data_IF_562855395510
#
_entry.id   IF_562855395510
#
_cell.length_a   1.000
_cell.length_b   1.000
_cell.length_c   1.000
_cell.angle_alpha   90.00
_cell.angle_beta   90.00
_cell.angle_gamma   90.00
#
_symmetry.space_group_name_H-M   'P 1'
#
loop_
_entity.id
_entity.type
_entity.pdbx_description
1 polymer ?
#
# COMPACT_ATOMS: atom_id res chain seq x y z
N UNK A 1 13.99 9.04 48.29
CA UNK A 1 13.57 8.21 47.90
C UNK A 1 12.18 8.56 46.70
N UNK A 2 12.56 9.31 46.00
CA UNK A 2 13.58 9.05 44.83
C UNK A 2 14.57 10.65 44.18
N UNK A 3 15.67 10.16 43.99
CA UNK A 3 16.32 11.94 43.64
C UNK A 3 17.43 10.68 42.99
N UNK A 4 17.12 9.92 41.69
CA UNK A 4 17.91 9.55 40.71
C UNK A 4 18.25 10.59 39.97
N UNK A 5 19.78 10.62 39.76
CA UNK A 5 20.90 11.64 39.13
C UNK A 5 20.68 11.29 37.95
N UNK A 6 19.99 11.93 37.34
CA UNK A 6 19.92 11.80 35.55
C UNK A 6 21.51 12.21 35.42
N UNK A 7 22.44 11.75 34.76
CA UNK A 7 23.69 11.56 34.11
C UNK A 7 23.54 11.88 32.98
N UNK A 8 23.25 13.34 32.88
CA UNK A 8 22.93 14.44 31.50
C UNK A 8 24.28 13.91 30.81
N UNK A 9 24.52 13.11 29.78
CA UNK A 9 24.99 13.44 28.29
C UNK A 9 25.26 14.77 27.47
N UNK A 10 26.02 15.25 27.54
CA UNK A 10 25.72 16.13 26.53
C UNK A 10 25.54 15.78 25.14
N UNK A 11 24.71 14.87 24.86
CA UNK A 11 23.76 15.34 23.31
C UNK A 11 23.13 16.12 23.39
N UNK A 12 23.00 17.51 22.36
CA UNK A 12 22.28 18.58 22.57
C UNK A 12 20.97 18.05 21.91
N UNK A 13 19.82 18.48 23.06
CA UNK A 13 18.20 17.75 22.63
C UNK A 13 18.38 18.93 21.32
N UNK A 14 17.80 17.22 20.29
CA UNK A 14 17.30 18.30 19.07
C UNK A 14 16.03 18.69 18.92
N UNK A 15 15.87 19.88 18.34
CA UNK A 15 14.37 20.78 18.92
C UNK A 15 13.20 19.66 18.27
N UNK A 16 13.43 18.48 17.62
CA UNK A 16 12.04 18.29 16.63
C UNK A 16 11.73 17.07 17.95
N UNK A 17 12.72 16.31 18.65
CA UNK A 17 12.54 15.36 19.58
C UNK A 17 12.28 16.55 21.10
N UNK A 18 12.61 17.55 20.83
CA UNK A 18 11.52 18.59 21.93
C UNK A 18 10.24 19.17 21.88
N UNK A 19 9.91 19.18 20.54
CA UNK A 19 8.89 19.69 20.53
C UNK A 19 7.72 18.49 19.81
N UNK A 20 8.12 17.27 19.78
CA UNK A 20 7.37 15.84 20.12
C UNK A 20 7.59 15.89 21.64
N UNK A 21 8.30 16.23 22.21
CA UNK A 21 8.03 15.99 23.93
C UNK A 21 6.84 16.73 24.63
N UNK A 22 7.21 17.99 23.92
CA UNK A 22 6.28 18.90 24.27
C UNK A 22 4.69 18.73 23.66
N UNK A 23 4.56 18.04 22.47
CA UNK A 23 3.27 17.97 21.93
C UNK A 23 2.44 16.38 22.27
N UNK A 24 3.47 15.72 23.11
CA UNK A 24 3.20 14.89 23.89
C UNK A 24 2.14 14.75 25.61
N UNK A 25 3.12 15.91 26.09
CA UNK A 25 2.78 16.23 27.41
C UNK A 25 1.79 16.18 28.34
N UNK A 26 1.53 15.81 29.02
CA UNK A 26 0.04 15.36 29.91
C UNK A 26 -0.62 16.69 30.35
N UNK A 27 -0.24 17.49 30.57
CA UNK A 27 -0.70 18.93 30.93
C UNK A 27 -0.98 19.38 29.32
N UNK A 28 -2.65 19.61 29.04
CA UNK A 28 -2.53 20.25 27.74
C UNK A 28 -2.60 21.84 27.69
N UNK A 29 -2.20 22.72 28.44
CA UNK A 29 -1.25 24.29 28.35
C UNK A 29 -0.54 24.05 27.86
N UNK A 30 0.31 22.53 28.03
CA UNK A 30 1.84 23.21 27.12
C UNK A 30 1.88 22.77 25.84
N UNK A 31 0.63 21.42 25.69
CA UNK A 31 0.59 21.09 24.48
C UNK A 31 0.19 22.16 23.41
N UNK A 32 -1.11 23.17 23.95
CA UNK A 32 -1.48 24.46 22.85
C UNK A 32 -0.58 25.17 23.06
N UNK A 33 0.48 25.80 23.86
CA UNK A 33 1.66 26.68 23.77
C UNK A 33 2.48 25.80 22.34
N UNK A 34 3.18 24.12 22.67
CA UNK A 34 3.76 23.67 21.59
C UNK A 34 3.50 23.70 20.02
N UNK A 35 2.07 23.43 19.84
CA UNK A 35 1.03 23.43 18.93
C UNK A 35 0.98 24.55 17.90
N UNK A 36 0.91 25.84 19.27
CA UNK A 36 0.88 27.19 18.33
C UNK A 36 2.35 27.78 17.49
N UNK A 37 3.19 27.02 18.76
CA UNK A 37 4.77 27.33 18.21
C UNK A 37 4.84 26.47 16.68
N UNK A 38 4.84 25.38 17.03
CA UNK A 38 4.92 24.55 15.75
C UNK A 38 4.30 24.97 14.72
N UNK A 39 3.06 24.95 14.41
CA UNK A 39 2.32 25.83 13.34
C UNK A 39 2.85 27.11 12.99
N UNK A 40 3.62 27.70 13.50
CA UNK A 40 4.34 28.79 13.01
C UNK A 40 5.71 28.61 12.84
N UNK A 41 6.56 27.77 13.16
CA UNK A 41 7.62 27.18 12.66
C UNK A 41 7.19 26.53 11.43
N UNK A 42 6.31 25.57 11.18
CA UNK A 42 5.91 24.82 9.85
C UNK A 42 5.38 26.53 8.76
N UNK A 43 4.79 27.52 9.09
CA UNK A 43 4.65 28.31 8.17
C UNK A 43 5.59 29.09 7.85
N UNK A 44 6.79 29.42 8.40
CA UNK A 44 7.97 30.09 8.05
C UNK A 44 8.60 29.05 7.31
N UNK A 45 8.66 27.94 7.79
CA UNK A 45 9.21 26.77 6.69
C UNK A 45 10.35 26.28 7.68
N UNK A 46 10.29 26.52 9.07
CA UNK A 46 11.68 26.03 9.56
C UNK A 46 11.56 24.96 9.96
N UNK A 47 10.27 24.17 10.09
CA UNK A 47 9.87 22.84 10.34
C UNK A 47 9.24 22.26 9.03
N UNK A 48 9.83 20.67 9.19
CA UNK A 48 9.33 19.99 8.03
C UNK A 48 9.27 18.29 8.34
N UNK A 49 9.35 18.50 9.80
CA UNK A 49 8.77 16.89 9.94
C UNK A 49 7.57 16.83 10.37
N UNK A 50 7.22 15.52 9.17
CA UNK A 50 6.15 15.07 9.17
C UNK A 50 5.29 14.15 10.57
N UNK A 51 6.53 14.02 11.50
CA UNK A 51 5.78 13.08 12.61
C UNK A 51 5.13 14.25 13.57
N UNK A 52 5.63 15.53 13.66
CA UNK A 52 5.47 16.43 14.15
C UNK A 52 3.88 16.96 14.04
N UNK A 53 3.71 16.93 12.30
CA UNK A 53 2.58 17.84 11.66
C UNK A 53 1.94 16.83 11.96
N UNK A 54 2.13 15.68 11.67
CA UNK A 54 0.90 14.45 11.95
C UNK A 54 0.56 14.45 13.92
N UNK A 55 1.28 14.81 14.96
CA UNK A 55 0.73 15.25 16.41
C UNK A 55 -0.09 16.37 16.33
N UNK A 56 0.07 17.71 14.94
CA UNK A 56 -0.57 18.47 15.28
C UNK A 56 -2.02 18.60 14.77
N UNK A 57 -2.29 17.66 13.54
CA UNK A 57 -3.39 16.90 12.85
C UNK A 57 -4.32 16.05 14.31
N UNK A 58 -3.38 15.60 15.18
CA UNK A 58 -3.81 14.96 16.05
C UNK A 58 -4.97 15.64 17.43
N UNK A 59 -3.66 16.46 17.58
CA UNK A 59 -4.40 18.06 18.63
C UNK A 59 -5.34 18.76 17.94
N UNK A 60 -5.26 18.54 16.31
CA UNK A 60 -6.64 19.42 15.98
C UNK A 60 -7.82 18.87 15.79
N UNK A 61 -8.30 17.31 15.63
CA UNK A 61 -8.85 16.58 15.95
C UNK A 61 -8.86 16.09 17.27
N UNK A 62 -7.86 15.39 17.64
CA UNK A 62 -8.39 15.61 19.59
C UNK A 62 -9.35 16.75 19.93
N UNK A 63 -10.24 16.97 19.56
CA UNK A 63 -11.72 17.68 19.79
C UNK A 63 -10.82 18.17 21.50
N UNK A 64 -10.17 19.45 22.02
CA UNK A 64 -10.04 19.60 23.23
C UNK A 64 -11.49 19.32 24.46
N UNK A 65 -12.21 18.24 23.61
CA UNK A 65 -13.63 18.01 24.57
C UNK A 65 -13.33 17.46 25.71
N UNK A 66 -12.79 18.45 26.84
CA UNK A 66 -13.40 18.26 27.67
C UNK A 66 -13.25 19.66 28.52
N UNK A 67 -12.67 20.80 27.76
CA UNK A 67 -12.82 22.20 28.43
C UNK A 67 -14.25 22.44 29.03
N UNK A 68 -14.87 22.11 30.42
CA UNK A 68 -15.96 22.03 30.46
C UNK A 68 -16.27 23.48 30.64
N UNK A 69 -17.45 23.51 30.49
CA UNK A 69 -18.51 24.88 30.89
C UNK A 69 -17.80 26.08 31.52
N UNK A 70 -16.87 26.09 32.23
CA UNK A 70 -16.39 27.14 33.39
C UNK A 70 -15.00 27.82 32.62
N UNK A 71 -14.81 27.83 31.53
CA UNK A 71 -14.11 28.57 31.18
C UNK A 71 -14.79 30.02 30.97
N UNK A 72 -14.13 31.02 31.77
CA UNK A 72 -14.96 32.31 30.96
C UNK A 72 -14.45 32.94 29.72
N UNK A 73 -15.18 33.25 29.23
CA UNK A 73 -15.44 33.88 27.60
C UNK A 73 -14.37 35.30 27.24
N UNK A 74 -13.45 35.75 28.51
CA UNK A 74 -12.79 36.61 28.22
C UNK A 74 -10.92 35.98 28.20
N UNK A 75 -10.65 34.55 28.21
CA UNK A 75 -9.42 33.84 27.53
C UNK A 75 -9.16 33.72 26.53
N UNK A 76 -10.20 33.73 25.74
CA UNK A 76 -10.46 33.70 24.34
C UNK A 76 -9.15 33.96 23.18
N UNK A 77 -8.79 35.01 24.07
CA UNK A 77 -7.29 35.37 23.32
C UNK A 77 -6.17 35.44 23.88
N UNK A 78 -5.75 34.73 24.62
CA UNK A 78 -4.53 34.38 25.78
C UNK A 78 -3.85 33.09 24.81
N UNK A 79 -2.52 33.59 24.91
CA UNK A 79 -1.70 32.52 24.69
C UNK A 79 -2.07 31.24 25.39
N UNK A 80 -2.01 30.05 25.21
CA UNK A 80 -2.16 28.80 25.91
C UNK A 80 -3.71 28.30 25.93
N UNK A 81 -4.49 29.20 25.27
CA UNK A 81 -6.12 29.16 24.78
C UNK A 81 -6.49 28.21 24.13
N UNK A 82 -6.97 27.02 24.71
CA UNK A 82 -7.66 26.08 23.36
C UNK A 82 -8.46 26.58 22.33
N UNK A 83 -9.27 27.10 22.50
CA UNK A 83 -10.31 28.25 21.54
C UNK A 83 -9.49 28.63 20.29
N UNK A 84 -8.10 29.67 20.97
CA UNK A 84 -7.58 30.38 19.88
C UNK A 84 -6.36 29.27 18.85
N UNK A 85 -6.20 27.93 19.82
CA UNK A 85 -5.37 27.00 18.89
C UNK A 85 -6.27 26.50 18.03
N UNK A 86 -7.67 25.93 18.36
CA UNK A 86 -8.70 25.36 17.59
C UNK A 86 -8.65 26.57 15.85
N UNK A 87 -9.29 27.53 16.26
CA UNK A 87 -8.92 29.10 15.09
C UNK A 87 -7.68 28.54 14.61
N UNK A 88 -6.81 28.78 15.24
CA UNK A 88 -5.37 28.64 14.70
C UNK A 88 -4.84 27.52 13.96
N UNK A 89 -5.32 26.77 14.32
CA UNK A 89 -5.13 25.51 13.58
C UNK A 89 -6.35 25.15 12.58
N UNK A 90 -7.19 25.57 12.42
CA UNK A 90 -8.34 25.73 11.26
C UNK A 90 -8.04 26.37 10.42
N UNK A 91 -7.14 27.55 10.16
CA UNK A 91 -6.63 28.39 8.96
C UNK A 91 -5.23 28.17 8.54
N UNK A 92 -4.43 27.47 9.81
CA UNK A 92 -2.84 26.77 9.61
C UNK A 92 -3.19 25.94 8.41
N UNK A 93 -4.23 25.08 8.47
CA UNK A 93 -3.63 23.64 7.53
C UNK A 93 -4.41 24.38 6.20
N UNK A 94 -5.14 24.90 5.84
CA UNK A 94 -5.70 25.03 4.71
C UNK A 94 -4.84 26.44 4.08
N UNK A 95 -4.10 27.55 4.93
CA UNK A 95 -3.14 28.07 4.08
C UNK A 95 -1.64 27.93 4.12
N UNK A 96 -1.27 27.08 4.90
CA UNK A 96 -0.04 25.65 4.74
C UNK A 96 -0.03 24.71 3.61
N UNK A 97 -1.25 24.21 2.98
CA UNK A 97 -1.08 23.21 1.63
C UNK A 97 -1.51 23.93 0.59
N UNK A 98 -1.11 25.43 0.65
CA UNK A 98 -1.48 26.41 -0.35
C UNK A 98 0.04 26.27 -1.44
N UNK A 99 1.12 25.89 -0.54
CA UNK A 99 2.56 26.01 -0.80
C UNK A 99 2.90 24.91 -1.36
N UNK A 100 3.11 24.42 -2.62
CA UNK A 100 3.80 22.97 -2.54
C UNK A 100 4.81 22.33 -2.60
N UNK A 101 5.58 22.82 -1.81
CA UNK A 101 6.25 21.61 -0.96
C UNK A 101 6.08 21.47 0.35
N UNK A 102 5.00 22.15 1.01
CA UNK A 102 3.91 21.83 1.74
C UNK A 102 3.05 20.72 1.82
N UNK A 103 2.46 20.78 1.29
CA UNK A 103 1.44 19.87 0.88
C UNK A 103 1.93 18.13 0.84
N UNK A 104 3.28 17.88 0.17
CA UNK A 104 4.15 16.89 0.10
C UNK A 104 4.76 16.37 1.76
N UNK A 105 4.81 17.41 2.80
CA UNK A 105 4.83 17.31 4.24
C UNK A 105 3.94 17.14 4.90
N UNK A 106 2.88 17.60 4.29
CA UNK A 106 1.07 16.77 4.96
C UNK A 106 0.78 15.32 4.47
N UNK A 107 1.40 15.53 3.56
CA UNK A 107 0.67 13.79 2.88
C UNK A 107 1.92 12.67 3.41
N UNK A 108 3.23 12.97 3.84
CA UNK A 108 4.24 12.77 4.37
C UNK A 108 3.79 12.09 5.66
N UNK A 109 2.60 12.98 6.42
CA UNK A 109 2.41 13.11 7.93
C UNK A 109 1.06 11.78 7.82
N UNK A 110 0.74 11.38 6.79
CA UNK A 110 -0.23 9.93 6.86
C UNK A 110 0.41 9.03 7.84
N UNK A 111 1.16 8.60 7.19
CA UNK A 111 2.22 7.14 7.95
C UNK A 111 2.32 7.50 9.36
N UNK A 112 3.15 8.63 10.00
CA UNK A 112 2.89 8.83 11.13
C UNK A 112 1.35 9.10 12.08
N UNK A 113 0.32 9.79 11.39
CA UNK A 113 -0.60 9.55 11.92
C UNK A 113 -1.12 8.47 12.28
N UNK A 114 -1.48 7.80 11.43
CA UNK A 114 -1.57 5.85 11.79
C UNK A 114 -1.32 5.64 12.79
N UNK A 115 0.01 5.83 12.69
CA UNK A 115 1.24 5.19 14.01
C UNK A 115 0.47 6.02 15.29
N UNK A 116 0.53 6.85 15.00
CA UNK A 116 -0.30 7.49 16.52
C UNK A 116 -1.19 7.80 17.16
N UNK A 117 -2.15 7.54 15.91
CA UNK A 117 -3.88 7.12 16.06
C UNK A 117 -3.91 6.03 16.88
N UNK A 118 -2.78 4.77 16.03
CA UNK A 118 -2.78 3.16 17.15
C UNK A 118 -2.74 3.13 18.42
N UNK A 119 -1.50 4.06 18.73
CA UNK A 119 -1.06 4.23 20.16
C UNK A 119 -2.56 5.30 20.84
N UNK A 120 -3.19 5.88 20.48
CA UNK A 120 -4.01 6.78 20.98
C UNK A 120 -5.26 5.79 21.17
N UNK A 121 -5.66 4.98 20.42
CA UNK A 121 -7.43 4.07 20.26
C UNK A 121 -7.75 3.29 21.03
N UNK A 122 -6.08 2.21 22.23
CA UNK A 122 -6.35 1.78 22.83
C UNK A 122 -7.74 1.11 23.86
N UNK A 123 -7.95 0.17 23.91
CA UNK A 123 -8.98 -0.06 24.47
C UNK A 123 -10.01 0.79 26.07
N UNK A 124 -10.48 1.64 25.77
CA UNK A 124 -10.70 2.69 27.13
C UNK A 124 -11.37 4.11 26.69
N UNK A 125 -10.84 4.43 25.78
CA UNK A 125 -10.76 6.13 25.21
C UNK A 125 -12.60 6.08 24.36
N UNK A 126 -13.80 6.27 24.73
CA UNK A 126 -14.95 6.26 24.16
C UNK A 126 -15.01 7.31 23.04
N UNK A 127 -14.49 8.49 23.03
CA UNK A 127 -15.12 9.66 22.56
C UNK A 127 -13.70 9.75 21.22
N UNK A 128 -12.70 9.48 20.47
CA UNK A 128 -11.62 9.65 19.56
C UNK A 128 -12.18 9.90 18.55
N UNK A 129 -11.82 10.68 18.09
CA UNK A 129 -12.62 11.23 16.42
C UNK A 129 -12.31 10.06 15.32
N UNK A 130 -12.59 9.73 14.97
CA UNK A 130 -12.27 8.67 13.60
C UNK A 130 -11.33 8.65 12.60
N UNK A 131 -10.10 8.20 13.05
CA UNK A 131 -8.96 8.04 11.62
C UNK A 131 -9.64 8.53 10.02
N UNK A 132 -10.31 8.00 10.02
CA UNK A 132 -11.01 8.67 8.85
C UNK A 132 -11.19 9.71 7.91
N UNK A 133 -11.85 10.73 9.25
CA UNK A 133 -12.07 12.17 9.10
C UNK A 133 -10.82 12.74 9.19
N UNK A 134 -9.40 12.32 9.39
CA UNK A 134 -8.44 12.81 9.69
C UNK A 134 -7.99 12.71 8.25
N UNK A 135 -7.57 11.92 7.89
CA UNK A 135 -7.12 11.46 6.36
C UNK A 135 -8.05 11.95 5.48
N UNK A 136 -9.50 12.09 5.62
CA UNK A 136 -10.45 13.23 4.50
C UNK A 136 -9.64 14.32 4.79
N UNK A 137 -9.58 14.82 5.53
CA UNK A 137 -9.37 16.43 6.23
C UNK A 137 -8.05 16.72 5.38
N UNK A 138 -6.90 15.24 5.29
CA UNK A 138 -5.46 16.16 4.78
C UNK A 138 -5.88 16.04 3.51
N UNK A 139 -6.50 14.71 2.58
CA UNK A 139 -6.64 15.11 1.45
C UNK A 139 -7.35 16.30 0.88
N UNK A 140 -8.83 16.82 1.72
CA UNK A 140 -9.24 17.97 1.20
C UNK A 140 -8.53 18.86 1.29
N UNK A 141 -7.64 19.18 2.04
CA UNK A 141 -6.58 20.25 2.65
C UNK A 141 -5.86 20.30 1.38
N UNK A 142 -5.10 19.55 1.18
CA UNK A 142 -3.99 19.06 -0.31
C UNK A 142 -4.85 19.74 -1.38
N UNK A 143 -6.30 18.86 -1.67
CA UNK A 143 -6.32 19.06 -3.01
C UNK A 143 -7.18 20.82 -3.09
N UNK A 144 -7.62 21.56 -1.70
CA UNK A 144 -7.82 22.16 -2.39
C UNK A 144 -6.81 23.48 -2.39
N UNK A 145 -5.23 23.05 -1.56
CA UNK A 145 -3.82 24.03 -1.87
C UNK A 145 -3.63 24.07 -3.34
N UNK A 146 -3.57 22.69 -3.94
CA UNK A 146 -3.74 22.56 -5.35
C UNK A 146 -4.24 23.13 -6.38
N UNK A 147 -5.54 23.23 -6.27
CA UNK A 147 -6.87 23.69 -7.05
C UNK A 147 -6.12 25.57 -6.84
N UNK A 148 -6.03 26.32 -5.72
CA UNK A 148 -5.90 27.32 -5.63
C UNK A 148 -4.30 27.99 -5.89
N UNK A 149 -3.16 26.85 -5.86
CA UNK A 149 -2.17 27.76 -6.75
C UNK A 149 -2.47 27.61 -8.02
N UNK A 150 -2.74 26.81 -9.17
CA UNK A 150 -3.93 26.22 -10.34
C UNK A 150 -4.32 27.93 -10.06
N UNK A 151 -5.75 28.16 -10.00
CA UNK A 151 -6.50 29.09 -9.74
C UNK A 151 -5.84 30.63 -9.87
N UNK A 152 -4.53 30.79 -9.27
CA UNK A 152 -3.35 31.73 -9.29
C UNK A 152 -2.53 31.84 -10.72
N UNK A 153 -2.41 30.86 -11.42
CA UNK A 153 -1.21 30.47 -12.74
C UNK A 153 -2.07 31.15 -13.86
N UNK A 154 -3.22 31.46 -13.57
CA UNK A 154 -3.93 32.13 -15.17
C UNK A 154 -5.10 31.03 -15.45
N UNK A 155 -6.66 31.97 -15.15
CA UNK A 155 -7.65 31.64 -16.02
C UNK A 155 -7.93 29.91 -16.97
N UNK A 156 -6.74 29.46 -17.24
CA UNK A 156 -7.01 28.37 -18.01
C UNK A 156 -7.16 26.75 -17.43
N UNK A 157 -8.63 26.41 -17.80
CA UNK A 157 -9.41 25.47 -16.84
C UNK A 157 -8.89 24.19 -17.71
N UNK A 158 -7.76 23.75 -17.23
CA UNK A 158 -7.05 22.52 -17.30
C UNK A 158 -7.45 22.41 -15.87
N UNK A 159 -8.25 20.29 -16.51
CA UNK A 159 -8.65 19.54 -15.30
C UNK A 159 -7.04 19.32 -14.56
N UNK A 160 -6.94 20.05 -13.81
CA UNK A 160 -5.63 19.55 -12.50
C UNK A 160 -6.41 18.80 -11.71
N UNK A 161 -5.49 17.70 -11.58
CA UNK A 161 -6.11 16.68 -11.25
C UNK A 161 -5.06 16.38 -9.97
N UNK A 162 -5.59 16.18 -8.52
CA UNK A 162 -4.93 15.70 -7.69
C UNK A 162 -4.29 14.29 -7.26
N UNK A 163 -3.18 14.35 -7.59
CA UNK A 163 -2.94 12.69 -6.93
C UNK A 163 -2.95 12.79 -5.45
N UNK A 164 -3.33 13.69 -4.46
CA UNK A 164 -3.49 13.76 -3.08
C UNK A 164 -4.57 12.33 -2.74
N UNK A 165 -5.43 11.91 -3.52
CA UNK A 165 -5.93 11.09 -2.89
C UNK A 165 -5.10 9.21 -2.64
N UNK A 166 -4.37 9.41 -4.06
CA UNK A 166 -3.78 8.20 -4.45
C UNK A 166 -2.99 7.64 -3.47
N UNK A 167 -2.00 9.15 -3.27
CA UNK A 167 -0.70 9.13 -3.00
C UNK A 167 -0.98 8.82 -1.18
N UNK A 168 -2.72 9.37 -0.16
CA UNK A 168 -3.12 9.14 0.70
C UNK A 168 -3.28 7.37 0.82
N UNK A 169 -4.08 6.72 -0.03
CA UNK A 169 -4.16 5.78 -0.38
C UNK A 169 -3.17 4.90 -0.30
N UNK A 170 -2.28 4.95 -0.91
CA UNK A 170 -0.69 4.28 -0.93
C UNK A 170 -0.29 4.32 0.53
N UNK A 171 -0.31 5.11 1.03
CA UNK A 171 0.43 5.42 2.33
C UNK A 171 -0.57 4.54 3.44
N UNK A 172 -1.75 5.01 2.99
CA UNK A 172 -2.44 3.53 3.69
C UNK A 172 -2.33 2.22 3.60
N UNK A 173 -2.20 1.77 2.61
CA UNK A 173 -1.82 1.08 2.22
C UNK A 173 -0.79 -0.02 2.35
N UNK A 174 0.52 1.04 2.49
CA UNK A 174 1.59 0.49 2.58
C UNK A 174 1.73 0.65 4.33
N UNK A 175 1.08 0.94 5.35
CA UNK A 175 0.51 1.19 6.75
C UNK A 175 0.39 -0.47 7.30
N UNK A 176 -0.89 -0.88 6.30
CA UNK A 176 -1.55 -1.77 6.65
C UNK A 176 -0.78 -3.18 5.97
N UNK A 177 0.49 -2.77 5.22
CA UNK A 177 0.76 -4.09 4.78
C UNK A 177 1.99 -4.49 5.88
N UNK A 178 2.26 -3.22 6.41
CA UNK A 178 3.66 -3.31 7.21
C UNK A 178 3.19 -3.49 8.40
N UNK A 179 2.43 -3.21 9.16
CA UNK A 179 2.05 -3.71 10.34
C UNK A 179 0.56 -4.28 10.61
N UNK A 180 0.29 -5.20 9.59
CA UNK A 180 -0.99 -6.05 9.32
C UNK A 180 -1.16 -6.59 10.61
N UNK A 181 -0.53 -7.72 11.29
CA UNK A 181 0.13 -8.42 12.67
C UNK A 181 -0.22 -7.78 13.49
N UNK A 182 0.19 -6.32 13.70
CA UNK A 182 0.02 -5.61 15.24
C UNK A 182 -1.20 -4.83 15.37
N UNK A 183 -1.75 -4.93 14.40
CA UNK A 183 -3.40 -4.02 14.51
C UNK A 183 -4.41 -4.77 15.17
N UNK A 184 -4.99 -4.27 15.53
CA UNK A 184 -6.72 -4.67 16.15
C UNK A 184 -7.49 -4.64 14.58
N UNK A 185 -8.31 -5.51 15.18
CA UNK A 185 -9.19 -5.64 13.73
C UNK A 185 -10.14 -4.81 13.51
N UNK A 186 -10.85 -4.11 14.18
CA UNK A 186 -11.61 -2.74 14.06
C UNK A 186 -10.81 -2.07 13.51
N UNK A 187 -9.68 -1.25 13.84
CA UNK A 187 -8.49 -0.56 13.04
C UNK A 187 -8.46 -1.00 11.51
N UNK A 188 -7.98 -2.09 11.46
CA UNK A 188 -7.60 -2.86 10.15
C UNK A 188 -9.27 -2.55 9.39
N UNK A 189 -10.57 -2.86 9.97
CA UNK A 189 -11.75 -2.69 8.94
C UNK A 189 -11.67 -1.09 9.06
N UNK A 190 -11.46 -0.18 9.58
CA UNK A 190 -11.91 1.11 9.77
C UNK A 190 -10.66 1.69 8.22
N UNK A 191 -9.80 0.62 8.22
CA UNK A 191 -9.07 1.53 7.34
C UNK A 191 -9.24 1.10 5.97
N UNK A 192 -9.32 -0.28 6.16
CA UNK A 192 -10.06 -0.60 4.51
C UNK A 192 -11.33 -0.11 4.07
N UNK A 193 -12.68 0.47 5.03
CA UNK A 193 -13.43 0.96 4.58
C UNK A 193 -12.95 2.91 4.16
N UNK A 194 -11.70 3.36 4.65
CA UNK A 194 -11.60 4.52 4.29
C UNK A 194 -10.98 3.91 2.78
N UNK A 195 -10.46 3.31 2.76
CA UNK A 195 -9.52 2.63 1.20
C UNK A 195 -10.56 2.90 0.12
N UNK A 196 -11.73 1.56 0.48
CA UNK A 196 -12.89 1.52 -0.08
C UNK A 196 -13.67 2.90 -0.81
N UNK A 197 -13.44 4.00 0.17
CA UNK A 197 -14.72 5.05 -0.12
C UNK A 197 -13.87 6.19 -1.06
N UNK A 198 -12.46 5.77 -1.52
CA UNK A 198 -12.40 6.92 -2.46
C UNK A 198 -12.99 6.99 -3.45
N UNK A 199 -12.62 8.10 -4.40
CA UNK A 199 -14.02 8.41 -5.50
C UNK A 199 -13.04 7.64 -6.83
N UNK A 200 -13.80 6.78 -7.02
CA UNK A 200 -13.18 6.23 -8.77
C UNK A 200 -13.09 7.27 -9.52
N UNK A 201 -13.64 8.04 -9.75
CA UNK A 201 -13.30 9.61 -10.53
C UNK A 201 -11.68 10.14 -10.78
N UNK A 202 -11.37 9.88 -9.10
CA UNK A 202 -10.15 10.85 -8.84
C UNK A 202 -9.00 9.62 -9.03
N UNK A 203 -9.11 8.24 -9.23
CA UNK A 203 -8.04 7.60 -9.65
C UNK A 203 -7.91 6.98 -11.00
N UNK A 204 -9.37 7.02 -11.77
CA UNK A 204 -9.53 6.75 -13.25
C UNK A 204 -8.75 7.88 -14.06
N UNK A 205 -8.92 9.25 -13.57
CA UNK A 205 -8.52 10.58 -14.20
C UNK A 205 -6.84 10.40 -13.45
N UNK A 206 -6.16 10.29 -13.12
CA UNK A 206 -5.13 9.87 -12.25
C UNK A 206 -4.15 9.16 -13.12
N UNK A 207 -4.89 8.49 -14.03
CA UNK A 207 -4.33 7.36 -15.17
C UNK A 207 -3.54 8.54 -16.33
N UNK A 208 -5.07 9.26 -16.67
CA UNK A 208 -4.96 9.92 -18.03
C UNK A 208 -3.74 10.90 -18.01
N UNK A 209 -4.10 11.62 -17.14
CA UNK A 209 -3.12 13.08 -16.78
C UNK A 209 -1.33 12.74 -16.97
N UNK A 210 -1.19 11.65 -16.84
CA UNK A 210 0.00 11.09 -16.92
C UNK A 210 0.75 10.29 -18.70
N UNK A 211 -0.10 10.99 -19.36
CA UNK A 211 0.29 10.72 -20.81
C UNK A 211 0.72 11.74 -21.52
N UNK A 212 0.48 13.15 -21.28
CA UNK A 212 0.62 14.45 -21.48
C UNK A 212 2.08 15.07 -21.26
N UNK A 213 2.43 14.81 -19.53
CA UNK A 213 3.55 15.56 -19.37
C UNK A 213 4.77 14.62 -19.42
N UNK A 214 6.17 14.98 -19.69
CA UNK A 214 7.38 13.75 -19.18
C UNK A 214 7.81 13.53 -17.87
N UNK A 215 6.55 13.50 -17.00
CA UNK A 215 6.45 13.12 -15.58
C UNK A 215 5.26 11.88 -15.33
N UNK A 216 5.21 11.16 -16.63
CA UNK A 216 4.40 9.98 -16.48
C UNK A 216 4.81 9.19 -15.84
N UNK A 217 5.97 9.07 -15.17
CA UNK A 217 6.27 7.44 -14.97
C UNK A 217 5.68 7.57 -13.02
N UNK A 218 5.36 8.75 -12.88
CA UNK A 218 4.94 8.71 -11.24
C UNK A 218 4.07 8.19 -10.86
N UNK A 219 2.88 8.38 -11.06
CA UNK A 219 1.43 8.51 -10.96
C UNK A 219 1.20 6.46 -11.53
N UNK A 220 1.83 6.15 -12.74
CA UNK A 220 1.48 5.13 -12.90
C UNK A 220 2.21 3.57 -11.93
N UNK A 221 3.28 4.24 -11.18
CA UNK A 221 4.07 3.50 -10.49
C UNK A 221 3.05 3.50 -9.29
N UNK A 222 2.35 4.29 -8.85
CA UNK A 222 1.52 4.70 -7.57
C UNK A 222 0.39 3.49 -7.56
N UNK A 223 -0.25 3.70 -8.87
CA UNK A 223 -1.77 3.22 -8.56
C UNK A 223 -1.12 2.00 -8.73
N UNK A 224 -0.08 1.24 -9.94
CA UNK A 224 0.59 -0.33 -9.28
C UNK A 224 0.84 -0.85 -8.11
N UNK A 225 1.78 0.02 -7.16
CA UNK A 225 1.92 -0.17 -5.85
C UNK A 225 0.51 -0.17 -4.96
N UNK A 226 -0.72 0.62 -5.00
CA UNK A 226 -1.30 0.44 -4.70
C UNK A 226 -2.06 -0.67 -4.58
N UNK A 227 -2.35 -1.10 -5.85
CA UNK A 227 -2.35 -2.45 -6.44
C UNK A 227 -1.91 -3.32 -5.85
N UNK A 228 -0.62 -4.00 -6.14
CA UNK A 228 0.08 -4.61 -5.07
C UNK A 228 0.22 -4.83 -3.39
N UNK A 229 -0.41 -3.54 -3.21
CA UNK A 229 -1.06 -3.39 -1.76
C UNK A 229 -2.34 -3.73 -1.48
N UNK A 230 -2.87 -3.64 -2.55
CA UNK A 230 -4.49 -3.90 -2.17
C UNK A 230 -4.66 -5.98 -2.29
N UNK A 231 -3.83 -6.37 -3.06
CA UNK A 231 -3.71 -8.04 -3.47
C UNK A 231 -3.60 -8.39 -2.20
N UNK A 232 -2.01 -8.02 -1.43
CA UNK A 232 -1.49 -8.75 -0.56
C UNK A 232 -2.40 -8.51 0.53
N UNK A 233 -2.95 -6.91 1.03
CA UNK A 233 -4.00 -7.18 2.02
C UNK A 233 -4.96 -7.86 2.13
N UNK A 234 -5.60 -8.20 0.59
CA UNK A 234 -6.62 -8.75 0.83
C UNK A 234 -6.52 -10.68 1.02
N UNK A 235 -5.08 -11.02 0.57
CA UNK A 235 -4.66 -11.92 0.92
C UNK A 235 -4.71 -12.18 2.92
N UNK A 236 -3.87 -11.26 3.04
CA UNK A 236 -3.89 -11.11 4.87
C UNK A 236 -5.19 -11.18 5.61
N UNK A 237 -6.34 -10.58 5.08
CA UNK A 237 -7.40 -10.61 5.64
C UNK A 237 -8.27 -12.24 5.55
N UNK A 238 -8.36 -12.51 3.88
CA UNK A 238 -8.52 -14.01 3.67
C UNK A 238 -8.14 -14.83 4.62
N UNK A 239 -6.69 -15.18 5.05
CA UNK A 239 -5.89 -16.07 5.51
C UNK A 239 -5.86 -16.03 7.37
N UNK A 240 -5.83 -14.29 7.92
CA UNK A 240 -6.22 -14.54 9.00
C UNK A 240 -7.80 -14.54 9.96
N UNK A 241 -8.81 -13.62 9.35
CA UNK A 241 -9.47 -13.22 9.41
C UNK A 241 -11.16 -13.85 8.74
N UNK A 242 -11.12 -14.21 7.34
CA UNK A 242 -12.48 -14.15 6.48
C UNK A 242 -13.19 -13.25 7.10
N UNK A 243 -12.81 -12.21 7.28
CA UNK A 243 -13.80 -11.14 7.32
C UNK A 243 -14.39 -10.51 5.85
N UNK A 244 -15.32 -11.20 5.40
CA UNK A 244 -15.86 -11.10 4.10
C UNK A 244 -16.62 -9.24 4.62
N UNK A 245 -17.16 -8.57 4.91
CA UNK A 245 -17.41 -7.11 5.51
C UNK A 245 -15.76 -6.18 4.56
N UNK A 246 -14.95 -6.65 5.29
CA UNK A 246 -13.50 -5.77 5.08
C UNK A 246 -13.23 -6.31 3.24
N UNK A 247 -13.48 -7.48 3.03
CA UNK A 247 -13.27 -7.84 1.57
C UNK A 247 -13.89 -7.69 0.61
N UNK A 248 -15.33 -7.58 0.95
CA UNK A 248 -16.18 -6.64 0.01
C UNK A 248 -15.92 -5.32 -0.33
N UNK A 249 -15.49 -4.52 0.77
CA UNK A 249 -15.19 -3.24 0.50
C UNK A 249 -14.16 -3.22 -0.65
N UNK A 250 -13.32 -4.03 -0.10
CA UNK A 250 -12.05 -4.07 -1.07
C UNK A 250 -12.26 -4.73 -2.40
N UNK A 251 -12.87 -5.31 -2.42
CA UNK A 251 -13.17 -6.15 -4.04
C UNK A 251 -13.79 -4.82 -5.01
N UNK A 252 -14.56 -3.89 -4.48
CA UNK A 252 -14.70 -2.63 -5.47
C UNK A 252 -13.79 -1.76 -6.17
N UNK A 253 -12.87 -1.52 -5.05
CA UNK A 253 -11.62 -0.89 -5.52
C UNK A 253 -10.69 -1.60 -6.73
N UNK A 254 -11.28 -3.12 -6.03
CA UNK A 254 -10.28 -4.23 -7.13
C UNK A 254 -10.57 -3.97 -8.53
N UNK A 255 -11.93 -3.99 -8.49
CA UNK A 255 -12.64 -4.19 -9.52
C UNK A 255 -12.13 -2.67 -10.36
N UNK A 256 -12.39 -1.14 -9.51
CA UNK A 256 -11.81 -0.80 -10.28
C UNK A 256 -10.36 -0.49 -10.63
N UNK A 257 -9.37 -0.72 -9.63
CA UNK A 257 -7.86 -1.22 -10.28
C UNK A 257 -7.59 -1.90 -11.78
N UNK A 258 -8.34 -3.14 -11.92
CA UNK A 258 -8.32 -4.01 -13.26
C UNK A 258 -9.08 -2.68 -14.29
N UNK A 259 -9.77 -2.06 -14.07
CA UNK A 259 -10.32 -2.16 -15.10
C UNK A 259 -9.34 -0.75 -15.93
N UNK A 260 -8.52 0.01 -14.86
CA UNK A 260 -7.72 0.74 -15.34
C UNK A 260 -6.11 -0.04 -15.93
N UNK A 261 -6.04 -1.39 -15.66
CA UNK A 261 -5.25 -1.96 -16.62
C UNK A 261 -5.59 -2.85 -17.86
N UNK A 262 -6.65 -2.68 -18.12
CA UNK A 262 -7.05 -3.47 -19.34
C UNK A 262 -7.00 -2.41 -20.14
N UNK A 263 -7.42 -1.13 -20.47
CA UNK A 263 -7.47 -0.15 -21.39
C UNK A 263 -6.25 0.45 -22.05
N UNK A 264 -4.87 -0.79 -21.47
CA UNK A 264 -3.83 -0.44 -22.09
C UNK A 264 -2.99 -1.30 -23.20
N UNK A 265 -4.14 -2.41 -23.24
CA UNK A 265 -3.73 -3.79 -24.19
C UNK A 265 -4.06 -3.02 -25.84
N UNK A 266 -4.88 -2.31 -26.36
CA UNK A 266 -5.71 -2.39 -27.51
C UNK A 266 -5.46 -1.27 -28.70
N UNK A 267 -3.91 -1.02 -28.75
CA UNK A 267 -3.38 0.17 -29.73
C UNK A 267 -2.32 -0.05 -30.10
N UNK A 268 -2.00 -1.41 -30.51
CA UNK A 268 -0.91 -1.47 -31.51
C UNK A 268 -1.21 -2.51 -32.28
N UNK A 269 -2.17 -1.81 -33.26
CA UNK A 269 -2.29 -2.62 -34.75
C UNK A 269 -1.56 -1.17 -35.58
N UNK A 270 -0.43 -1.98 -35.89
CA UNK A 270 0.20 -1.26 -37.37
C UNK A 270 -0.03 -0.28 -38.10
N UNK A 271 1.42 0.30 -37.75
CA UNK A 271 1.70 0.84 -39.33
C UNK A 271 3.55 1.15 -39.74
N UNK A 272 4.00 0.12 -39.76
CA UNK A 272 5.41 0.14 -40.40
C UNK A 272 5.61 1.33 -41.42
N UNK A 273 6.30 1.95 -41.36
CA UNK A 273 7.52 2.65 -41.77
C UNK A 273 8.13 3.74 -41.37
N UNK A 274 9.48 3.63 -41.56
CA UNK A 274 10.33 5.00 -41.81
C UNK A 274 11.84 4.73 -40.40
N UNK A 275 12.80 3.95 -40.63
CA UNK A 275 13.82 4.50 -40.44
C UNK A 275 14.50 5.93 -39.79
N UNK A 276 15.26 6.15 -38.94
CA UNK A 276 16.05 7.16 -38.70
C UNK A 276 16.68 7.33 -37.62
N UNK A 277 17.47 6.62 -37.05
CA UNK A 277 19.01 6.98 -35.98
C UNK A 277 18.64 7.74 -34.72
N UNK A 278 19.47 6.95 -33.39
CA UNK A 278 20.51 7.18 -33.58
C UNK A 278 19.98 7.90 -31.51
N UNK A 279 20.24 6.56 -30.81
CA UNK A 279 21.52 6.65 -29.32
C UNK A 279 21.31 7.08 -27.82
N UNK A 280 21.54 5.87 -27.03
CA UNK A 280 21.62 5.97 -25.67
C UNK A 280 20.70 5.66 -24.92
N UNK A 281 20.00 4.41 -25.36
CA UNK A 281 19.60 4.27 -23.41
C UNK A 281 19.59 2.49 -23.46
N UNK A 282 20.17 2.03 -21.90
CA UNK A 282 20.35 0.51 -22.12
C UNK A 282 19.69 -0.39 -22.45
N UNK A 283 18.73 -0.44 -23.66
CA UNK A 283 18.41 -1.10 -24.14
C UNK A 283 18.97 -2.65 -23.79
N UNK A 284 17.93 -3.13 -22.86
CA UNK A 284 17.61 -4.61 -23.20
C UNK A 284 16.64 -5.20 -23.87
N UNK A 285 17.73 -5.35 -25.11
CA UNK A 285 17.43 -5.98 -26.48
C UNK A 285 16.79 -7.35 -26.06
N UNK A 286 15.54 -7.90 -26.94
CA UNK A 286 15.87 -9.52 -26.61
C UNK A 286 16.75 -10.07 -27.26
N UNK A 287 17.35 -11.29 -26.58
CA UNK A 287 18.03 -12.06 -26.96
C UNK A 287 18.05 -12.78 -27.85
N UNK A 288 16.38 -13.41 -27.82
CA UNK A 288 15.79 -14.53 -28.28
C UNK A 288 14.90 -13.70 -29.36
N UNK A 289 14.54 -13.79 -30.64
CA UNK A 289 13.97 -12.66 -31.57
C UNK A 289 12.33 -13.36 -31.63
N UNK A 290 11.28 -13.21 -31.72
CA UNK A 290 10.22 -13.50 -32.18
C UNK A 290 10.40 -15.07 -33.26
N UNK A 291 9.56 -15.75 -33.16
CA UNK A 291 9.91 -16.79 -34.44
C UNK A 291 11.22 -18.02 -33.78
N UNK A 292 11.87 -17.99 -32.52
CA UNK A 292 12.71 -18.56 -32.30
C UNK A 292 11.98 -20.10 -31.67
N UNK A 293 12.39 -21.10 -32.10
CA UNK A 293 12.04 -22.41 -32.24
C UNK A 293 12.72 -23.04 -30.45
N UNK A 294 11.87 -23.54 -29.43
CA UNK A 294 12.83 -24.11 -28.48
C UNK A 294 11.76 -25.66 -28.23
N UNK A 295 12.95 -26.20 -27.24
CA UNK A 295 11.60 -27.67 -26.90
C UNK A 295 12.11 -27.72 -25.57
N UNK A 296 11.00 -28.03 -24.83
CA UNK A 296 11.48 -28.25 -23.25
C UNK A 296 10.37 -29.61 -22.90
N UNK A 297 11.46 -30.20 -21.85
CA UNK A 297 10.83 -31.34 -21.20
C UNK A 297 9.79 -30.82 -20.09
N UNK A 298 8.60 -31.84 -20.47
CA UNK A 298 7.83 -31.95 -19.28
C UNK A 298 7.59 -33.24 -18.42
N UNK A 299 7.71 -33.21 -17.17
CA UNK A 299 7.98 -34.33 -16.89
C UNK A 299 6.51 -35.69 -16.49
N UNK A 300 7.07 -36.73 -17.08
CA UNK A 300 5.98 -37.43 -17.57
C UNK A 300 5.16 -37.63 -18.65
N UNK A 301 5.65 -36.30 -19.41
CA UNK A 301 5.15 -36.31 -20.57
C UNK A 301 5.79 -36.07 -22.03
N UNK A 302 7.18 -35.66 -21.75
CA UNK A 302 8.15 -36.04 -22.48
C UNK A 302 8.54 -34.42 -23.12
N UNK A 303 9.16 -34.22 -24.63
CA UNK A 303 9.61 -33.39 -24.90
C UNK A 303 8.75 -32.16 -25.95
N UNK A 304 8.73 -31.39 -25.64
CA UNK A 304 7.10 -30.47 -26.52
C UNK A 304 7.87 -29.29 -27.19
N UNK A 305 7.64 -29.08 -28.43
CA UNK A 305 7.83 -27.97 -29.34
C UNK A 305 7.42 -26.66 -29.27
N UNK A 306 8.03 -25.27 -28.73
CA UNK A 306 7.55 -24.31 -28.76
C UNK A 306 8.30 -23.34 -29.84
N UNK A 307 7.53 -22.02 -29.74
CA UNK A 307 7.80 -21.22 -30.60
C UNK A 307 7.58 -19.65 -29.54
N UNK A 308 9.04 -19.41 -29.71
CA UNK A 308 8.61 -17.14 -29.05
C UNK A 308 7.67 -16.30 -29.73
N UNK A 309 6.63 -16.29 -29.19
CA UNK A 309 5.59 -15.79 -29.62
C UNK A 309 6.15 -13.91 -29.17
N UNK A 310 5.76 -13.73 -28.34
CA UNK A 310 6.17 -12.45 -27.59
C UNK A 310 7.85 -12.27 -26.62
N UNK A 311 8.09 -10.95 -26.67
CA UNK A 311 8.62 -10.33 -25.11
C UNK A 311 8.54 -9.25 -24.66
N UNK A 312 8.27 -10.00 -23.56
CA UNK A 312 7.57 -8.62 -22.43
C UNK A 312 8.75 -7.80 -21.69
N UNK A 313 9.11 -6.37 -22.33
CA UNK A 313 10.36 -5.63 -22.03
C UNK A 313 10.10 -5.73 -20.74
N UNK A 314 9.04 -5.13 -19.93
CA UNK A 314 8.66 -4.58 -18.77
C UNK A 314 9.21 -6.07 -17.33
N UNK A 315 9.01 -7.08 -17.65
CA UNK A 315 9.59 -8.16 -17.10
C UNK A 315 10.52 -9.18 -17.39
N UNK A 316 11.05 -9.12 -18.43
CA UNK A 316 11.89 -9.65 -19.31
C UNK A 316 11.27 -11.23 -19.33
N UNK A 317 10.24 -11.34 -19.70
CA UNK A 317 9.54 -13.24 -19.54
C UNK A 317 9.16 -12.57 -21.15
N UNK A 318 9.53 -13.82 -21.79
CA UNK A 318 9.37 -14.43 -22.83
C UNK A 318 8.02 -15.20 -22.79
N UNK A 319 7.20 -14.52 -23.82
CA UNK A 319 5.81 -15.66 -24.05
C UNK A 319 6.04 -17.17 -25.18
N UNK A 320 6.03 -18.38 -24.84
CA UNK A 320 6.14 -19.54 -25.66
C UNK A 320 4.65 -20.11 -26.01
N UNK A 321 4.33 -20.54 -27.27
CA UNK A 321 3.41 -21.25 -27.31
C UNK A 321 3.81 -22.69 -28.07
N UNK A 322 3.26 -23.62 -27.52
CA UNK A 322 2.97 -24.66 -27.94
C UNK A 322 2.27 -25.39 -29.35
N UNK A 323 2.71 -26.75 -29.50
CA UNK A 323 2.13 -27.31 -31.00
C UNK A 323 0.78 -27.53 -30.45
N UNK A 324 0.17 -27.92 -29.14
CA UNK A 324 -1.12 -28.27 -28.68
C UNK A 324 -2.00 -26.84 -28.39
N UNK A 325 -1.22 -25.63 -28.77
CA UNK A 325 -1.64 -24.45 -28.03
C UNK A 325 -1.94 -23.48 -26.77
N UNK A 326 -1.15 -24.70 -26.43
CA UNK A 326 -0.91 -23.92 -24.94
C UNK A 326 0.29 -22.92 -24.45
N UNK A 327 0.34 -22.07 -24.00
CA UNK A 327 0.93 -21.18 -23.55
C UNK A 327 1.97 -20.60 -22.35
N UNK A 328 3.19 -20.17 -22.40
CA UNK A 328 3.70 -20.24 -20.81
C UNK A 328 4.69 -19.04 -21.22
N UNK A 329 4.62 -18.17 -20.08
CA UNK A 329 6.21 -17.50 -19.93
C UNK A 329 7.37 -17.99 -19.24
N UNK A 330 8.03 -17.69 -19.39
CA UNK A 330 9.62 -18.15 -19.60
C UNK A 330 10.44 -16.74 -19.50
N UNK A 331 11.64 -17.16 -18.19
CA UNK A 331 12.44 -16.14 -18.28
C UNK A 331 14.10 -16.04 -19.61
N UNK A 332 14.76 -15.66 -19.49
CA UNK A 332 15.32 -15.74 -20.20
C UNK A 332 17.00 -16.76 -20.00
N UNK A 333 16.77 -17.43 -18.85
CA UNK A 333 17.79 -18.65 -18.22
C UNK A 333 16.88 -19.83 -18.61
N UNK A 334 15.40 -19.57 -18.30
CA UNK A 334 14.52 -21.29 -18.92
C UNK A 334 14.57 -21.30 -20.13
N UNK A 335 14.59 -19.92 -20.95
CA UNK A 335 14.67 -20.68 -22.58
C UNK A 335 15.86 -20.95 -22.84
N UNK A 336 17.30 -20.45 -22.26
CA UNK A 336 18.62 -20.72 -22.75
C UNK A 336 18.92 -22.65 -21.88
N UNK A 337 17.80 -23.04 -20.72
CA UNK A 337 18.40 -24.04 -20.41
C UNK A 337 17.49 -25.33 -21.66
N UNK A 338 16.62 -24.63 -21.85
CA UNK A 338 15.54 -25.71 -23.05
C UNK A 338 15.77 -25.81 -24.29
N UNK A 339 16.69 -25.07 -24.39
CA UNK A 339 17.56 -24.67 -25.90
C UNK A 339 18.77 -25.74 -25.68
N UNK A 340 19.59 -25.67 -24.47
CA UNK A 340 20.66 -26.74 -24.96
C UNK A 340 20.38 -27.93 -25.25
N UNK A 341 19.12 -28.82 -24.53
CA UNK A 341 18.52 -29.79 -24.79
C UNK A 341 18.90 -29.83 -26.79
N UNK A 342 18.28 -29.12 -27.59
CA UNK A 342 18.50 -29.26 -29.22
C UNK A 342 19.80 -29.52 -29.33
N UNK A 343 20.92 -28.62 -28.88
CA UNK A 343 22.37 -28.93 -29.78
C UNK A 343 22.83 -29.95 -29.24
N UNK A 344 22.50 -30.63 -28.10
CA UNK A 344 23.65 -31.58 -27.56
C UNK A 344 22.97 -32.94 -28.51
N UNK A 345 21.47 -33.42 -28.83
CA UNK A 345 21.10 -34.55 -29.40
C UNK A 345 21.17 -34.29 -30.96
N UNK A 346 21.73 -33.56 -31.69
CA UNK A 346 21.98 -33.81 -32.72
C UNK A 346 24.14 -34.13 -33.40
N UNK A 347 24.68 -34.31 -32.14
CA UNK A 347 26.03 -34.34 -32.31
C UNK A 347 26.02 -36.02 -31.20
N UNK A 348 25.18 -36.69 -31.39
CA UNK A 348 24.79 -38.30 -31.01
C UNK A 348 24.46 -39.49 -32.73
N UNK A 349 23.48 -38.58 -33.46
CA UNK A 349 23.48 -39.21 -34.22
C UNK A 349 24.20 -39.64 -35.34
N UNK A 350 25.69 -39.08 -35.29
CA UNK A 350 26.57 -39.64 -36.62
C UNK A 350 27.75 -40.64 -36.08
N UNK A 351 27.20 -41.78 -34.91
CA UNK A 351 28.06 -42.69 -34.23
C UNK A 351 27.46 -43.90 -33.86
N UNK A 352 26.28 -44.48 -34.66
CA UNK A 352 25.43 -45.81 -34.65
C UNK A 352 25.40 -46.80 -35.73
N UNK A 353 25.82 -47.01 -36.44
CA UNK A 353 26.35 -47.56 -37.31
C UNK A 353 26.87 -48.76 -37.35
N UNK A 354 27.32 -49.44 -36.32
CA UNK A 354 27.74 -51.34 -35.53
C UNK A 354 27.03 -51.23 -34.47
N UNK A 355 26.23 -52.45 -34.71
CA UNK A 355 26.31 -53.76 -34.63
C UNK A 355 25.23 -54.23 -34.48
N UNK A 356 25.31 -55.54 -34.66
CA UNK A 356 23.91 -56.69 -34.50
C UNK A 356 24.44 -57.57 -33.63
N UNK A 357 23.23 -57.78 -33.23
CA UNK A 357 23.20 -59.59 -32.35
C UNK A 357 23.41 -59.69 -30.92
N UNK A 358 22.18 -60.40 -30.27
CA UNK A 358 22.40 -61.47 -28.98
C UNK A 358 21.47 -60.27 -28.28
N UNK A 359 19.97 -60.69 -27.98
CA UNK A 359 19.85 -62.16 -27.25
C UNK A 359 19.36 -62.18 -26.01
N UNK A 360 17.50 -62.68 -25.81
CA UNK A 360 16.80 -63.61 -24.56
C UNK A 360 17.10 -63.03 -23.37
N UNK A 361 15.63 -63.17 -22.82
CA UNK A 361 15.20 -63.53 -21.80
C UNK A 361 14.27 -62.98 -20.41
N UNK A 362 13.67 -62.55 -20.31
CA UNK A 362 12.42 -62.83 -19.52
C UNK A 362 12.96 -62.79 -17.81
N UNK A 363 12.00 -62.12 -17.18
CA UNK A 363 11.55 -61.93 -15.38
C UNK A 363 10.34 -61.04 -15.83
N UNK A 364 8.83 -61.29 -15.26
CA UNK A 364 8.05 -61.70 -14.70
C UNK A 364 8.56 -61.62 -13.38
N UNK A 365 7.94 -60.19 -12.75
CA UNK A 365 7.53 -60.33 -11.31
C UNK A 365 6.26 -59.75 -11.02
N UNK A 366 5.44 -60.17 -10.82
CA UNK A 366 4.12 -59.38 -10.08
C UNK A 366 4.18 -59.70 -8.14
N UNK A 367 3.15 -58.26 -7.67
CA UNK A 367 2.44 -58.71 -6.82
C UNK A 367 2.52 -57.75 -5.62
N UNK A 368 1.90 -57.49 -4.68
CA UNK A 368 0.00 -57.00 -4.61
C UNK A 368 -0.04 -55.99 -3.54
N UNK A 369 -1.50 -55.08 -3.76
CA UNK A 369 -2.41 -54.57 -3.24
C UNK A 369 -2.02 -54.71 -1.51
N UNK A 370 -2.41 -53.62 -0.88
CA UNK A 370 -2.76 -53.68 0.83
C UNK A 370 -4.02 -52.61 0.88
N UNK A 371 -5.25 -53.13 1.24
CA UNK A 371 -6.09 -52.69 1.51
C UNK A 371 -6.08 -52.56 3.35
N UNK A 372 -6.88 -51.54 4.01
CA UNK A 372 -7.02 -51.00 5.23
C UNK A 372 -8.10 -49.87 5.11
N UNK A 373 -9.09 -50.01 5.77
CA UNK A 373 -10.12 -50.58 6.68
C UNK A 373 -10.26 -49.52 7.77
N UNK A 374 -11.55 -49.03 7.59
CA UNK A 374 -12.15 -48.72 9.16
C UNK A 374 -11.27 -47.56 9.88
N UNK A 375 -12.65 -46.89 10.83
CA UNK A 375 -13.74 -47.23 11.38
C UNK A 375 -13.63 -45.25 12.11
N UNK A 376 -14.48 -44.71 12.16
CA UNK A 376 -15.37 -44.56 13.49
C UNK A 376 -15.36 -43.86 14.55
N UNK A 377 -16.62 -42.85 14.84
CA UNK A 377 -16.69 -42.49 16.06
C UNK A 377 -16.24 -40.84 16.92
N UNK A 378 -16.53 -40.08 17.52
CA UNK A 378 -17.68 -39.76 18.56
C UNK A 378 -17.12 -38.30 18.59
N UNK A 379 -18.19 -37.21 18.44
CA UNK A 379 -18.26 -35.83 19.15
C UNK A 379 -18.36 -35.76 20.45
N UNK A 380 -18.05 -35.36 21.21
CA UNK A 380 -19.16 -34.58 22.10
C UNK A 380 -19.23 -32.68 22.17
N UNK A 381 -20.27 -32.91 22.39
CA UNK A 381 -21.15 -31.07 22.73
C UNK A 381 -20.61 -31.03 24.04
N UNK A 382 -20.01 -29.35 23.94
CA UNK A 382 -20.36 -28.69 25.17
C UNK A 382 -20.63 -27.79 25.36
N UNK A 383 -22.20 -27.50 25.58
CA UNK A 383 -23.19 -26.00 26.06
C UNK A 383 -22.50 -25.71 27.35
N UNK A 384 -21.86 -24.28 27.50
CA UNK A 384 -21.80 -23.52 28.32
C UNK A 384 -22.55 -22.38 28.58
N UNK A 385 -23.37 -22.41 29.89
CA UNK A 385 -24.06 -21.16 30.21
C UNK A 385 -23.79 -19.95 30.52
N UNK A 386 -24.83 -18.88 29.66
CA UNK A 386 -24.64 -17.76 30.03
C UNK A 386 -24.80 -17.18 31.71
N UNK A 387 -23.83 -16.31 32.16
CA UNK A 387 -24.24 -16.07 33.50
C UNK A 387 -24.37 -14.68 33.30
N UNK A 388 -24.98 -13.64 33.58
CA UNK A 388 -25.54 -12.14 33.59
C UNK A 388 -25.04 -12.15 35.24
N UNK A 389 -24.11 -11.56 35.13
CA UNK A 389 -24.13 -10.07 36.23
C UNK A 389 -24.31 -8.66 36.30
N UNK A 390 -25.45 -8.39 36.45
CA UNK A 390 -26.21 -7.25 37.38
C UNK A 390 -25.36 -6.63 38.30
N UNK A 391 -24.18 -5.61 38.11
CA UNK A 391 -23.22 -5.04 39.42
C UNK A 391 -24.39 -3.92 39.05
N UNK A 392 -25.34 -3.81 40.81
CA UNK A 392 -25.46 -2.67 41.32
C UNK A 392 -24.65 -1.68 41.65
N UNK A 393 -24.43 -0.43 41.44
CA UNK A 393 -23.84 0.50 41.50
C UNK A 393 -24.80 1.36 42.93
N UNK A 394 -24.02 1.25 44.16
CA UNK A 394 -25.27 1.99 45.20
C UNK A 394 -24.23 3.43 45.23
N UNK A 395 -25.17 4.89 45.47
CA UNK A 395 -24.70 5.73 45.24
C UNK A 395 -24.19 6.16 47.15
N UNK A 396 -22.79 6.53 47.15
CA UNK A 396 -22.73 7.55 48.57
C UNK A 396 -22.38 8.35 48.15
N UNK A 397 -22.68 9.82 48.99
CA UNK A 397 -22.75 10.69 48.88
C UNK A 397 -21.55 11.74 49.93
N UNK A 398 -20.41 12.21 49.55
CA UNK A 398 -19.94 12.82 50.28
C UNK A 398 -19.17 13.94 49.19
#
# INVERSE_FOLDING_TARGET
>A
VFAEEVKCSNEGIDLSSLLLSLLNHPKKGIVVIAAEACAKLFYVGRLRDPKILACLILVYFDKLASYSDDSDADQVNDVGSPVRLEQLLSLFFPAYSMKGENRKVLLESVSPLLDSVRQVILPGNKKSVSVGKMLDYICTSVMNGEKQELDNLNHIETNFESNATVSTMVAISDFLVSQFSELQHSYIRNLCKVLASANVDDIKKSKNHNITTNTASCGVSLIQRLKKNIDEIESMIESSYSDKVCLGSLGKLIEILESIDSDNEDDTDTDESMDGGSSIDSSFDPKFPIGTKIRKFFEGYGYFEGTVIKFNKKYQLYKIEYGDGDKEELTEEELIASRIATDNETNLEQTSAIDKSFGSDAHMEQSPLKNIGMEDSLEPDTQCSKSSIRRRLVHSPY
#
